data_IF_220807194566
#
_entry.id   IF_220807194566
#
_cell.length_a   1.000
_cell.length_b   1.000
_cell.length_c   1.000
_cell.angle_alpha   90.00
_cell.angle_beta   90.00
_cell.angle_gamma   90.00
#
_symmetry.space_group_name_H-M   'P 1'
#
loop_
_entity.id
_entity.type
_entity.pdbx_description
1 polymer ?
#
# COMPACT_ATOMS: atom_id res chain seq x y z
N UNK A 1 -10.54 7.32 27.65
CA UNK A 1 -10.41 6.08 27.11
C UNK A 1 -11.16 6.42 26.09
N UNK A 2 -10.09 7.00 24.68
CA UNK A 2 -10.83 7.20 23.15
C UNK A 2 -10.81 4.97 22.54
N UNK A 3 -11.53 5.08 22.39
CA UNK A 3 -11.53 3.89 21.16
C UNK A 3 -10.37 4.11 20.06
N UNK A 4 -9.78 3.48 19.81
CA UNK A 4 -8.99 3.31 18.76
C UNK A 4 -10.00 2.68 17.07
N UNK A 5 -10.21 3.46 16.37
CA UNK A 5 -10.93 3.40 15.60
C UNK A 5 -9.73 2.24 14.21
N UNK A 6 -10.58 1.18 14.45
CA UNK A 6 -9.36 -0.04 13.49
C UNK A 6 -10.27 0.46 11.89
N UNK A 7 -8.89 1.17 11.52
CA UNK A 7 -9.37 1.05 10.14
C UNK A 7 -9.76 -0.32 9.68
N UNK A 8 -10.07 -0.94 8.95
CA UNK A 8 -10.48 -1.67 7.50
C UNK A 8 -9.24 -2.38 7.43
N UNK A 9 -8.43 -3.55 7.56
CA UNK A 9 -6.92 -3.31 6.87
C UNK A 9 -7.46 -3.46 5.45
N UNK A 10 -6.28 -2.54 5.16
CA UNK A 10 -5.99 -2.37 3.64
C UNK A 10 -5.76 -3.72 2.77
N UNK A 11 -5.98 -4.11 1.70
CA UNK A 11 -6.10 -5.20 0.72
C UNK A 11 -4.45 -5.72 1.35
N UNK A 12 -3.68 -4.86 1.27
CA UNK A 12 -2.13 -5.45 1.25
C UNK A 12 -1.75 -5.72 2.57
N UNK A 13 -1.81 -5.05 3.43
CA UNK A 13 -2.00 -4.73 4.91
C UNK A 13 -0.62 -5.79 5.54
N UNK A 14 0.83 -6.01 5.74
CA UNK A 14 1.21 -7.03 6.42
C UNK A 14 1.80 -7.61 5.59
N UNK A 15 1.81 -7.19 4.22
CA UNK A 15 2.71 -7.97 2.66
C UNK A 15 3.60 -7.20 2.11
N UNK A 16 4.63 -7.69 2.10
CA UNK A 16 5.58 -7.03 0.70
C UNK A 16 5.87 -7.45 -0.52
N UNK A 17 5.65 -6.19 -1.21
CA UNK A 17 5.47 -6.27 -2.42
C UNK A 17 6.68 -5.48 -3.11
N UNK A 18 7.48 -6.71 -4.37
CA UNK A 18 8.66 -6.10 -4.95
C UNK A 18 8.06 -5.61 -6.57
N UNK A 19 8.25 -4.03 -6.66
CA UNK A 19 7.76 -3.79 -8.37
C UNK A 19 8.90 -3.42 -8.44
N UNK A 20 9.61 -3.96 -10.01
CA UNK A 20 10.48 -3.59 -10.73
C UNK A 20 10.19 -2.44 -11.61
N UNK A 21 11.05 -1.57 -12.16
CA UNK A 21 10.85 -0.22 -13.26
C UNK A 21 9.90 0.62 -12.15
N UNK A 22 9.76 0.44 -10.89
CA UNK A 22 9.28 2.01 -10.02
C UNK A 22 9.74 3.28 -10.47
N UNK A 23 10.64 3.38 -11.03
CA UNK A 23 11.16 5.06 -11.41
C UNK A 23 10.71 6.12 -11.87
N UNK A 24 9.46 5.37 -13.02
CA UNK A 24 8.54 5.92 -14.07
C UNK A 24 7.23 5.64 -14.38
N UNK A 25 5.90 6.19 -14.70
CA UNK A 25 5.50 5.62 -15.62
C UNK A 25 4.06 4.58 -14.60
N UNK A 26 3.95 3.62 -15.67
CA UNK A 26 3.37 2.64 -15.03
C UNK A 26 3.74 1.83 -13.43
N UNK A 27 5.10 1.58 -13.78
CA UNK A 27 5.49 0.96 -12.32
C UNK A 27 5.60 1.90 -11.36
N UNK A 28 5.88 3.71 -11.53
CA UNK A 28 5.68 4.48 -10.50
C UNK A 28 4.33 3.91 -9.81
N UNK A 29 3.14 3.90 -10.36
CA UNK A 29 1.63 4.54 -10.23
C UNK A 29 1.45 3.17 -9.52
N UNK A 30 1.58 1.55 -9.77
CA UNK A 30 1.78 0.60 -9.47
C UNK A 30 2.53 0.61 -7.75
N UNK A 31 3.76 1.13 -7.89
CA UNK A 31 4.48 1.07 -6.62
C UNK A 31 3.33 2.15 -5.22
N UNK A 32 2.89 3.07 -5.85
CA UNK A 32 2.17 4.09 -5.25
C UNK A 32 0.61 3.63 -4.74
N UNK A 33 -0.28 2.85 -5.73
CA UNK A 33 -1.00 2.10 -5.44
C UNK A 33 -1.17 1.17 -4.31
N UNK A 34 -0.18 0.10 -4.48
CA UNK A 34 0.63 -0.62 -3.31
C UNK A 34 0.44 -0.37 -1.66
N UNK A 35 1.30 0.75 -1.67
CA UNK A 35 1.45 1.79 -0.67
C UNK A 35 0.08 2.60 -0.33
N UNK A 36 -0.63 2.65 -0.97
CA UNK A 36 -2.10 3.34 -0.30
C UNK A 36 -2.75 2.40 0.13
N UNK A 37 -2.56 0.78 -0.79
CA UNK A 37 -3.72 -0.28 0.00
C UNK A 37 -3.13 -1.22 1.42
N UNK A 38 -2.02 -0.71 1.74
CA UNK A 38 -1.45 -1.50 3.02
C UNK A 38 -0.08 -1.62 2.51
#
# INVERSE_FOLDING_TARGET
MTAQRTRPAGRFDGRTVLVTGAGSGIGRATARAFAAEG
#
